data_IF_944218527540
#
_entry.id   IF_944218527540
#
_cell.length_a   1.000
_cell.length_b   1.000
_cell.length_c   1.000
_cell.angle_alpha   90.00
_cell.angle_beta   90.00
_cell.angle_gamma   90.00
#
_symmetry.space_group_name_H-M   'P 1'
#
loop_
_entity.id
_entity.type
_entity.pdbx_description
1 polymer ?
#
# COMPACT_ATOMS: atom_id res chain seq x y z
N UNK A 1 0.63 7.24 -3.01
CA UNK A 1 0.07 7.58 -1.62
C UNK A 1 0.93 6.85 -0.51
N UNK A 2 0.98 5.54 -0.37
CA UNK A 2 2.11 5.51 0.89
C UNK A 2 2.83 6.02 1.00
N UNK A 3 4.19 6.49 0.67
CA UNK A 3 5.19 7.44 1.07
C UNK A 3 5.05 8.88 1.07
N UNK A 4 3.27 9.11 0.90
CA UNK A 4 3.13 10.90 0.51
C UNK A 4 2.29 10.83 2.06
N UNK A 5 1.74 9.47 2.52
CA UNK A 5 0.95 9.75 3.86
C UNK A 5 1.61 9.51 5.05
N UNK A 6 2.81 8.24 4.89
CA UNK A 6 3.44 7.49 5.86
C UNK A 6 4.98 7.63 5.88
N UNK A 7 5.57 8.81 5.26
CA UNK A 7 6.80 9.19 4.83
C UNK A 7 7.33 8.11 4.58
N UNK A 8 8.62 8.23 4.47
CA UNK A 8 9.94 7.08 3.44
C UNK A 8 9.83 5.83 4.29
N UNK A 9 9.81 4.79 3.05
CA UNK A 9 10.07 3.61 3.84
C UNK A 9 10.32 2.21 3.11
N UNK A 10 10.67 0.98 3.05
CA UNK A 10 11.59 0.65 1.87
C UNK A 10 10.65 -0.41 1.25
N UNK A 11 10.72 -0.87 -0.05
CA UNK A 11 10.30 -1.57 -0.76
C UNK A 11 9.91 -2.77 -0.62
N UNK A 12 9.92 -3.51 0.79
CA UNK A 12 9.57 -4.73 1.40
C UNK A 12 8.61 -4.06 2.40
N UNK A 13 8.84 -3.22 2.95
CA UNK A 13 7.55 -2.23 3.91
C UNK A 13 6.35 -1.98 3.33
N UNK A 14 6.63 -1.03 1.90
CA UNK A 14 5.64 -1.28 1.09
C UNK A 14 4.94 -2.22 0.24
N UNK A 15 5.84 -3.47 0.48
CA UNK A 15 5.01 -4.97 -0.24
C UNK A 15 4.09 -5.41 0.77
N UNK A 16 4.87 -5.26 1.89
CA UNK A 16 4.02 -5.98 3.00
C UNK A 16 2.13 -4.86 3.38
N UNK A 17 2.86 -3.19 3.43
CA UNK A 17 1.39 -2.58 3.31
C UNK A 17 0.45 -3.02 2.61
N UNK A 18 0.91 -2.96 1.14
CA UNK A 18 -0.18 -3.20 0.24
C UNK A 18 -0.56 -4.51 -0.01
N UNK A 19 -0.17 -5.73 0.59
CA UNK A 19 -0.43 -6.78 0.45
C UNK A 19 -0.16 -7.43 -0.72
N UNK A 20 1.29 -6.80 -1.58
CA UNK A 20 1.79 -7.25 -2.71
C UNK A 20 2.61 -7.74 -3.27
N UNK A 21 2.50 -8.76 -4.32
CA UNK A 21 4.03 -9.14 -4.52
C UNK A 21 5.10 -8.46 -4.52
N UNK A 22 6.42 -8.76 -3.93
CA UNK A 22 7.61 -7.86 -3.92
C UNK A 22 8.18 -7.67 -5.42
N UNK A 23 7.71 -8.74 -6.28
CA UNK A 23 8.34 -8.26 -8.29
C UNK A 23 7.37 -7.30 -8.29
N UNK A 24 6.32 -7.22 -8.13
CA UNK A 24 5.45 -5.93 -8.74
C UNK A 24 6.04 -4.56 -7.94
N UNK A 25 6.29 -4.67 -6.79
CA UNK A 25 6.78 -3.27 -5.82
C UNK A 25 7.89 -3.25 -6.36
N UNK A 26 9.12 -4.16 -6.11
CA UNK A 26 10.43 -3.50 -6.80
C UNK A 26 10.19 -3.20 -8.82
N UNK A 27 9.71 -3.49 -9.24
CA UNK A 27 9.11 -3.13 -10.65
C UNK A 27 8.66 -1.90 -10.74
N UNK A 28 7.45 -1.21 -9.98
CA UNK A 28 7.21 -0.19 -9.48
C UNK A 28 7.64 0.72 -9.21
N UNK A 29 8.92 0.57 -8.14
CA UNK A 29 9.67 1.57 -7.41
C UNK A 29 10.86 1.75 -8.76
N UNK A 30 11.36 0.70 -9.40
CA UNK A 30 12.37 1.12 -10.53
C UNK A 30 11.52 1.92 -11.48
N UNK A 31 10.38 1.88 -11.98
CA UNK A 31 10.05 3.17 -13.08
C UNK A 31 9.54 4.39 -12.18
N UNK A 32 9.59 4.05 -11.11
CA UNK A 32 8.73 5.51 -10.61
C UNK A 32 10.54 6.47 -10.01
N UNK A 33 11.23 5.39 -9.81
CA UNK A 33 12.67 6.30 -9.40
C UNK A 33 13.78 6.77 -11.27
N UNK A 34 12.67 5.80 -11.95
CA UNK A 34 13.79 6.13 -13.40
C UNK A 34 12.99 7.64 -14.10
N UNK A 35 11.35 7.34 -13.77
CA UNK A 35 10.67 9.10 -13.59
C UNK A 35 11.35 9.81 -13.28
N UNK A 36 12.25 9.86 -12.24
CA UNK A 36 12.52 10.85 -10.94
C UNK A 36 11.12 11.21 -9.82
N UNK A 37 10.32 10.45 -10.03
CA UNK A 37 9.81 10.76 -9.08
C UNK A 37 9.65 10.41 -7.55
N UNK A 38 10.92 9.11 -7.41
CA UNK A 38 11.29 8.73 -6.11
C UNK A 38 12.81 9.23 -6.08
N UNK A 39 13.39 9.48 -4.91
CA UNK A 39 14.25 9.45 -4.21
C UNK A 39 14.72 7.91 -3.08
N UNK A 40 16.04 7.59 -3.41
CA UNK A 40 16.86 6.59 -3.25
C UNK A 40 17.79 6.66 -1.83
N UNK A 41 17.91 6.52 -0.49
CA UNK A 41 18.77 6.84 0.26
C UNK A 41 19.23 5.29 0.91
N UNK A 42 20.33 5.54 1.24
CA UNK A 42 20.30 4.06 2.21
C UNK A 42 20.04 4.12 3.56
N UNK A 43 19.46 2.87 4.04
CA UNK A 43 18.83 3.06 5.11
C UNK A 43 19.78 2.83 6.15
N UNK A 44 19.73 3.37 7.24
CA UNK A 44 20.44 3.93 8.65
C UNK A 44 20.82 2.18 9.47
N UNK A 45 19.62 1.61 9.27
CA UNK A 45 19.41 0.39 9.87
C UNK A 45 20.65 -0.67 9.20
N UNK A 46 20.11 -0.81 7.80
CA UNK A 46 20.70 -2.19 6.92
C UNK A 46 21.22 -1.23 5.61
N UNK A 47 22.18 -1.70 5.10
CA UNK A 47 22.92 -0.74 4.35
C UNK A 47 22.60 -1.56 3.09
N UNK A 48 22.18 -3.24 3.25
CA UNK A 48 21.62 -3.70 2.36
C UNK A 48 20.05 -2.85 1.59
N UNK A 49 19.47 -2.58 2.45
CA UNK A 49 18.63 -1.90 2.13
C UNK A 49 18.60 -0.50 1.92
N UNK A 50 17.53 0.24 0.38
CA UNK A 50 16.88 1.26 0.33
C UNK A 50 15.88 2.08 1.29
N UNK A 51 15.75 3.00 1.83
CA UNK A 51 14.70 3.56 1.98
C UNK A 51 13.91 4.79 1.09
N UNK A 52 13.15 4.56 -0.07
CA UNK A 52 12.00 5.42 -0.69
C UNK A 52 11.80 6.61 0.30
N UNK A 53 11.83 7.77 -0.96
CA UNK A 53 11.16 8.97 -0.58
C UNK A 53 10.43 9.52 -2.19
N UNK A 54 9.22 10.19 -1.71
CA UNK A 54 9.08 11.05 -2.81
C UNK A 54 9.88 12.54 -2.91
N UNK A 55 10.47 12.34 -4.70
CA UNK A 55 10.96 13.57 -4.64
C UNK A 55 10.45 15.21 -4.52
N UNK A 56 11.03 16.11 -5.40
CA UNK A 56 9.75 17.40 -5.20
C UNK A 56 9.14 17.03 -6.14
N UNK A 57 9.52 16.54 -7.24
CA UNK A 57 8.70 16.48 -9.03
C UNK A 57 7.37 15.32 -7.88
N UNK A 58 7.53 14.20 -7.40
CA UNK A 58 6.79 13.34 -6.86
C UNK A 58 6.02 13.70 -6.26
N UNK A 59 6.11 14.77 -5.24
CA UNK A 59 5.42 15.33 -4.33
C UNK A 59 4.44 16.58 -5.10
N UNK A 60 5.13 17.23 -6.03
CA UNK A 60 4.42 18.24 -6.77
C UNK A 60 3.47 17.37 -7.32
N UNK A 61 3.44 16.20 -8.18
CA UNK A 61 2.63 15.40 -9.10
C UNK A 61 1.44 14.79 -7.98
N UNK A 62 1.79 14.17 -7.13
CA UNK A 62 1.11 13.67 -5.49
C UNK A 62 0.20 14.89 -5.44
N UNK A 63 0.41 16.18 -5.48
CA UNK A 63 -0.67 17.27 -5.03
C UNK A 63 -1.30 17.74 -6.06
N UNK A 64 -1.27 17.59 -7.06
CA UNK A 64 -1.98 17.76 -8.39
C UNK A 64 -2.92 16.52 -8.41
N UNK A 65 -2.80 15.87 -7.94
CA UNK A 65 -3.69 14.07 -8.11
C UNK A 65 -4.34 14.30 -7.12
N UNK A 66 -4.07 14.52 -5.94
CA UNK A 66 -4.36 14.36 -4.64
C UNK A 66 -6.53 14.67 -4.50
N UNK A 67 -6.75 16.14 -5.19
CA UNK A 67 -8.20 16.70 -5.14
C UNK A 67 -8.74 15.57 -5.94
N UNK A 68 -8.25 15.07 -6.90
CA UNK A 68 -8.94 13.59 -8.05
C UNK A 68 -8.91 11.88 -7.12
N UNK A 69 -7.79 11.85 -6.30
CA UNK A 69 -7.72 11.00 -5.25
C UNK A 69 -9.26 11.04 -4.37
N UNK A 70 -9.43 12.15 -4.19
CA UNK A 70 -9.99 12.26 -2.89
C UNK A 70 -11.44 12.38 -3.01
N UNK A 71 -12.12 13.36 -4.03
CA UNK A 71 -13.25 12.99 -5.00
C UNK A 71 -13.72 11.58 -5.02
N UNK A 72 -12.76 10.55 -5.85
CA UNK A 72 -13.13 9.30 -5.80
C UNK A 72 -13.24 8.69 -4.75
N UNK A 73 -12.29 8.98 -3.75
CA UNK A 73 -12.66 8.26 -2.21
C UNK A 73 -13.78 8.52 -1.17
N UNK A 74 -14.13 9.77 -1.87
CA UNK A 74 -15.67 10.54 -1.41
C UNK A 74 -16.87 10.20 -1.79
N UNK A 75 -16.70 10.02 -3.28
CA UNK A 75 -17.83 9.08 -3.80
C UNK A 75 -18.18 8.17 -3.95
N UNK A 76 -16.69 7.08 -3.57
CA UNK A 76 -17.12 5.68 -3.35
C UNK A 76 -17.53 5.21 -2.02
N UNK A 77 -17.26 6.36 -0.71
CA UNK A 77 -17.71 5.91 0.61
C UNK A 77 -18.91 6.74 0.91
N UNK A 78 -19.03 7.38 0.06
CA UNK A 78 -20.99 7.55 -0.03
C UNK A 78 -21.72 7.49 -0.85
N UNK A 79 -21.25 6.01 -1.63
CA UNK A 79 -22.02 5.06 -2.40
C UNK A 79 -22.91 4.32 -1.90
N UNK A 80 -22.75 4.03 -0.26
CA UNK A 80 -22.96 3.25 0.53
C UNK A 80 -23.59 4.26 1.91
N UNK A 81 -24.80 3.83 2.65
CA UNK A 81 -25.18 4.45 3.72
C UNK A 81 -24.30 3.55 4.89
N UNK A 82 -24.30 4.29 6.00
CA UNK A 82 -23.34 3.99 6.83
C UNK A 82 -24.13 2.78 7.39
N UNK A 83 -25.18 2.36 7.57
CA UNK A 83 -25.57 0.71 8.18
C UNK A 83 -25.18 -0.42 7.10
N UNK A 84 -24.98 0.27 5.69
CA UNK A 84 -24.51 -0.17 4.55
C UNK A 84 -22.93 -0.65 4.96
N UNK A 85 -22.31 0.59 5.18
CA UNK A 85 -20.82 0.62 5.39
C UNK A 85 -20.62 -0.54 6.53
N UNK A 86 -21.28 -0.65 7.88
CA UNK A 86 -20.89 -1.36 8.78
C UNK A 86 -21.33 -2.97 8.41
N UNK A 87 -22.35 -3.05 7.49
CA UNK A 87 -22.37 -4.25 6.50
C UNK A 87 -21.91 -5.24 6.31
N UNK A 88 -21.34 -4.11 5.42
CA UNK A 88 -20.12 -4.62 4.33
C UNK A 88 -18.85 -5.20 5.43
N UNK A 89 -18.61 -4.33 6.15
CA UNK A 89 -17.43 -4.39 7.09
C UNK A 89 -17.50 -5.78 7.87
N UNK A 90 -18.49 -6.14 8.56
CA UNK A 90 -18.51 -7.00 9.42
C UNK A 90 -18.47 -8.25 8.78
N UNK A 91 -19.10 -8.63 7.11
CA UNK A 91 -19.09 -9.62 5.80
C UNK A 91 -17.59 -9.50 5.93
N UNK A 92 -17.28 -8.53 5.37
CA UNK A 92 -15.73 -8.71 5.26
C UNK A 92 -14.52 -9.28 6.19
N UNK A 93 -15.01 -8.73 7.54
CA UNK A 93 -14.14 -9.37 8.71
C UNK A 93 -14.18 -10.88 9.08
N UNK A 94 -15.78 -11.39 8.57
CA UNK A 94 -16.20 -12.92 8.84
C UNK A 94 -15.49 -13.61 7.52
N UNK A 95 -14.90 -12.90 6.38
CA UNK A 95 -14.65 -14.17 5.36
C UNK A 95 -13.16 -13.98 5.53
N UNK A 96 -12.58 -12.44 5.77
CA UNK A 96 -11.25 -12.61 6.48
C UNK A 96 -10.65 -13.68 7.58
N UNK A 97 -11.47 -13.71 8.87
CA UNK A 97 -10.81 -14.59 9.67
C UNK A 97 -11.17 -15.96 9.22
N UNK A 98 -11.99 -16.40 8.24
CA UNK A 98 -11.94 -17.77 7.57
C UNK A 98 -11.16 -17.51 6.84
N UNK A 99 -10.48 -17.27 6.17
CA UNK A 99 -9.38 -17.17 5.04
C UNK A 99 -8.15 -17.16 6.17
N UNK A 100 -8.04 -16.51 7.54
CA UNK A 100 -6.76 -16.80 8.51
C UNK A 100 -6.79 -18.18 8.95
N UNK A 101 -8.06 -18.61 9.47
CA UNK A 101 -8.05 -20.13 9.90
C UNK A 101 -7.62 -21.43 7.95
N UNK A 102 -7.95 -21.09 7.20
CA UNK A 102 -7.66 -21.98 6.09
C UNK A 102 -6.31 -22.06 6.10
N UNK A 103 -5.98 -20.83 6.25
CA UNK A 103 -3.65 -20.90 5.77
C UNK A 103 -3.46 -21.02 6.83
N UNK A 104 -3.98 -21.08 8.19
CA UNK A 104 -3.18 -22.01 9.30
C UNK A 104 -3.36 -23.59 9.06
N UNK A 105 -4.96 -24.24 8.52
CA UNK A 105 -4.67 -25.50 8.69
C UNK A 105 -3.95 -26.04 7.23
N UNK A 106 -3.60 -25.37 6.41
CA UNK A 106 -2.95 -25.42 5.18
C UNK A 106 -1.46 -25.92 5.81
N UNK A 107 -0.95 -24.77 6.53
CA UNK A 107 0.31 -24.97 6.75
C UNK A 107 0.73 -25.63 7.74
N UNK A 108 -0.15 -26.26 8.71
CA UNK A 108 -0.20 -27.44 9.49
C UNK A 108 -0.29 -28.70 8.66
N UNK A 109 -0.71 -28.71 7.98
CA UNK A 109 -0.67 -30.28 6.92
C UNK A 109 0.10 -30.33 6.21
N UNK A 110 1.33 -29.12 5.60
CA UNK A 110 2.45 -29.37 5.08
C UNK A 110 3.84 -29.41 6.32
N UNK A 111 3.60 -29.24 7.44
CA UNK A 111 4.09 -28.97 8.25
C UNK A 111 4.44 -30.69 8.46
#
# INVERSE_FOLDING_TARGET
MLLATYGPGTAAEIARYLQADDSLISRTVKTMLSKGLLQSTPDPKDRRASRLSLSQEGSALYERMRPSMHRRRVAVHDALSKEERDTLGALLAKLDRRMDEIDEDLQRFIE
#
